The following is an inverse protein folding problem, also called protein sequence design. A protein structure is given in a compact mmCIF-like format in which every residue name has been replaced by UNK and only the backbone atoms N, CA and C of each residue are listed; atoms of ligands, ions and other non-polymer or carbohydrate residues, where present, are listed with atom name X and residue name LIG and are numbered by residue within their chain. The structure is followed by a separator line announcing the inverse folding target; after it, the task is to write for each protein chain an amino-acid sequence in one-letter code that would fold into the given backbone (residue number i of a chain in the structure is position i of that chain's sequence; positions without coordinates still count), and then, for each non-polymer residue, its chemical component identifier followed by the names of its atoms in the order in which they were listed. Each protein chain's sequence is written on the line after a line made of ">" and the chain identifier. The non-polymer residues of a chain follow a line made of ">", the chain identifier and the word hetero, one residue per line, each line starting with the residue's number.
data_IF_819095075049
#
_entry.id   IF_819095075049
#
_cell.length_a   1.000
_cell.length_b   1.000
_cell.length_c   1.000
_cell.angle_alpha   90.00
_cell.angle_beta   90.00
_cell.angle_gamma   90.00
#
_symmetry.space_group_name_H-M   'P 1'
#
loop_
_entity.id
_entity.type
_entity.pdbx_description
1 polymer ?
#
# COMPACT_ATOMS: atom_id res chain seq x y z
N UNK A 1 1.45 -8.78 12.35
CA UNK A 1 1.58 -9.45 11.71
C UNK A 1 -0.17 -9.38 10.75
N UNK A 2 0.11 -8.51 9.65
CA UNK A 2 -1.00 -8.37 8.87
C UNK A 2 -0.58 -9.74 7.49
N UNK A 3 -1.39 -10.62 8.05
CA UNK A 3 -1.10 -11.62 6.72
C UNK A 3 -2.31 -11.12 4.95
N UNK A 4 -1.45 -10.16 4.44
CA UNK A 4 -1.72 -10.49 2.99
C UNK A 4 -1.57 -11.69 2.35
N UNK A 5 -2.38 -11.84 1.66
CA UNK A 5 -2.77 -13.21 0.81
C UNK A 5 -2.28 -13.05 -0.49
N UNK A 6 -2.44 -11.41 -1.09
CA UNK A 6 -1.98 -11.49 -2.66
C UNK A 6 -0.93 -11.39 -2.97
N UNK A 7 -0.53 -11.84 -4.14
CA UNK A 7 0.86 -11.84 -4.73
C UNK A 7 1.26 -10.76 -5.81
N UNK A 8 2.31 -10.13 -5.46
CA UNK A 8 3.01 -8.60 -5.95
C UNK A 8 4.02 -9.09 -6.92
N UNK A 9 4.32 -9.82 -7.78
CA UNK A 9 5.64 -10.31 -8.38
C UNK A 9 6.54 -9.26 -8.70
N UNK A 10 5.88 -8.18 -8.80
CA UNK A 10 7.23 -7.30 -9.63
C UNK A 10 8.21 -7.03 -8.41
N UNK A 11 7.93 -7.08 -7.01
CA UNK A 11 8.83 -6.82 -6.26
C UNK A 11 9.76 -7.06 -6.19
N UNK A 12 10.60 -8.30 -6.20
CA UNK A 12 11.49 -8.99 -6.89
C UNK A 12 12.19 -8.34 -7.80
N UNK A 13 11.56 -7.95 -8.94
CA UNK A 13 12.25 -7.41 -10.10
C UNK A 13 12.61 -6.27 -9.61
N UNK A 14 12.24 -5.56 -8.71
CA UNK A 14 12.42 -4.21 -8.33
C UNK A 14 13.77 -4.04 -7.66
N UNK A 15 14.07 -5.64 -7.03
CA UNK A 15 14.86 -5.37 -6.15
C UNK A 15 16.63 -5.97 -6.79
N UNK A 16 16.08 -6.90 -7.83
CA UNK A 16 17.41 -7.40 -8.85
C UNK A 16 17.52 -6.59 -9.88
N UNK A 17 16.52 -6.11 -10.77
CA UNK A 17 17.00 -4.96 -11.68
C UNK A 17 17.27 -3.32 -11.42
N UNK A 18 16.87 -2.76 -10.41
CA UNK A 18 16.87 -1.65 -9.34
C UNK A 18 17.56 -1.25 -8.52
N UNK A 19 18.11 -2.87 -7.68
CA UNK A 19 18.92 -2.71 -6.38
C UNK A 19 18.40 -2.39 -5.11
N UNK A 20 16.92 -2.34 -5.46
CA UNK A 20 16.17 -1.22 -4.47
C UNK A 20 15.42 -1.48 -4.13
N UNK A 21 15.34 -1.46 -2.40
CA UNK A 21 14.03 -1.92 -1.02
C UNK A 21 12.74 -1.16 -1.60
N UNK A 22 11.90 -2.32 -1.31
CA UNK A 22 10.50 -1.62 -1.63
C UNK A 22 9.61 -1.95 -0.16
N UNK A 23 8.51 -0.86 -0.34
CA UNK A 23 7.92 -0.28 1.06
C UNK A 23 6.33 -0.83 0.34
N UNK A 24 5.45 -1.62 0.68
CA UNK A 24 4.44 -1.77 0.73
C UNK A 24 3.36 -1.52 2.05
N UNK A 25 2.60 -0.08 1.23
CA UNK A 25 1.61 0.47 2.40
C UNK A 25 0.21 0.07 2.23
N UNK A 26 -0.39 -0.77 2.90
CA UNK A 26 -1.65 -1.45 3.13
C UNK A 26 -2.86 -0.81 3.47
N UNK A 27 -3.97 -0.15 2.25
CA UNK A 27 -4.57 1.00 3.12
C UNK A 27 -6.27 0.54 3.06
N UNK A 28 -6.48 -0.80 2.56
CA UNK A 28 -7.42 -2.00 2.37
C UNK A 28 -7.84 -2.28 3.10
N UNK A 29 -8.80 -2.29 4.22
CA UNK A 29 -9.58 -3.38 5.34
C UNK A 29 -9.91 -4.98 4.85
N UNK A 30 -9.51 -5.83 5.74
CA UNK A 30 -9.67 -7.13 5.09
C UNK A 30 -11.21 -7.54 4.45
N UNK A 31 -11.93 -6.61 4.75
CA UNK A 31 -13.60 -6.75 4.73
C UNK A 31 -14.11 -5.63 2.70
N UNK A 32 -12.70 -4.86 2.25
CA UNK A 32 -13.09 -4.26 1.24
C UNK A 32 -13.55 -5.13 -0.29
N UNK A 33 -13.61 -6.66 0.15
CA UNK A 33 -14.08 -7.92 -1.14
C UNK A 33 -13.40 -6.87 -1.94
N UNK A 34 -12.00 -7.27 -2.02
CA UNK A 34 -11.18 -7.05 -3.75
C UNK A 34 -11.72 -7.95 -4.32
N UNK A 35 -11.99 -7.32 -5.48
CA UNK A 35 -12.88 -8.89 -6.84
C UNK A 35 -13.94 -9.65 -6.45
N UNK A 36 -14.87 -8.70 -5.67
CA UNK A 36 -15.90 -9.27 -5.09
C UNK A 36 -17.30 -8.57 -5.28
N UNK A 37 -18.31 -8.51 -5.46
CA UNK A 37 -19.36 -7.40 -5.53
C UNK A 37 -19.35 -6.84 -3.67
N UNK A 38 -19.91 -5.70 -4.06
CA UNK A 38 -20.01 -4.58 -2.98
C UNK A 38 -18.27 -4.31 -2.68
N UNK A 39 -17.35 -4.54 -3.44
CA UNK A 39 -15.85 -3.89 -3.04
C UNK A 39 -16.13 -2.76 -2.93
N UNK A 40 -15.43 -2.12 -1.90
CA UNK A 40 -15.57 -1.03 -0.77
C UNK A 40 -14.34 -0.67 -0.07
N UNK A 41 -14.36 0.66 0.19
CA UNK A 41 -13.33 1.08 0.67
C UNK A 41 -13.69 2.41 1.35
N UNK A 42 -13.11 2.36 2.57
CA UNK A 42 -13.52 3.74 3.50
C UNK A 42 -13.06 5.17 3.20
N UNK A 43 -14.43 5.96 3.60
CA UNK A 43 -13.82 7.27 3.13
C UNK A 43 -12.60 7.80 3.95
N UNK A 44 -12.96 7.20 5.25
CA UNK A 44 -12.04 7.51 6.39
C UNK A 44 -10.86 6.81 5.83
N UNK A 45 -10.52 5.89 5.41
CA UNK A 45 -9.48 4.90 4.92
C UNK A 45 -8.69 6.16 3.88
N UNK A 46 -9.47 6.55 2.45
CA UNK A 46 -9.39 7.61 1.60
C UNK A 46 -8.51 8.58 2.44
N UNK A 47 -9.04 9.16 2.86
CA UNK A 47 -8.58 10.93 3.49
C UNK A 47 -7.21 10.17 4.48
N UNK A 48 -7.00 9.20 5.27
CA UNK A 48 -6.20 8.78 5.72
C UNK A 48 -4.79 8.50 4.84
N UNK A 49 -5.18 7.98 3.50
CA UNK A 49 -4.45 7.80 2.21
C UNK A 49 -3.63 9.12 1.80
N UNK A 50 -4.38 9.70 1.78
CA UNK A 50 -3.96 11.15 1.17
C UNK A 50 -3.12 11.73 2.78
N UNK A 51 -3.31 11.75 4.11
CA UNK A 51 -2.56 12.01 4.72
C UNK A 51 -1.17 11.48 5.04
N UNK A 52 -1.22 10.28 4.67
CA UNK A 52 -0.25 9.09 4.80
C UNK A 52 1.03 9.67 3.81
N UNK A 53 0.03 9.41 2.98
CA UNK A 53 1.02 10.13 1.30
C UNK A 53 1.94 11.62 1.68
N UNK A 54 1.42 12.38 1.98
CA UNK A 54 2.04 13.48 2.28
C UNK A 54 3.07 13.72 3.22
N UNK A 55 3.03 12.46 4.61
CA UNK A 55 3.88 12.68 5.35
C UNK A 55 4.89 11.66 5.17
N UNK A 56 4.88 10.78 3.95
CA UNK A 56 5.36 9.68 3.76
C UNK A 56 6.67 10.09 2.81
N UNK A 57 6.28 11.39 1.97
CA UNK A 57 7.32 12.11 1.23
C UNK A 57 8.27 12.94 2.32
N UNK A 58 7.27 13.62 3.22
CA UNK A 58 8.17 14.72 4.15
C UNK A 58 9.41 13.70 4.56
N UNK A 59 9.13 12.52 5.41
CA UNK A 59 9.80 11.27 6.16
C UNK A 59 10.99 11.52 5.25
N UNK A 60 10.67 10.60 3.52
CA UNK A 60 11.49 10.27 2.73
C UNK A 60 12.03 11.45 1.99
N UNK A 61 12.01 12.54 2.14
CA UNK A 61 12.81 13.84 1.68
C UNK A 61 13.91 14.23 2.97
N UNK A 62 13.57 13.18 3.82
CA UNK A 62 13.86 14.06 5.46
C UNK A 62 13.85 15.34 5.69
N UNK A 63 12.42 16.12 5.59
CA UNK A 63 11.82 17.28 5.92
C UNK A 63 11.07 17.65 7.04
#
# INVERSE_FOLDING_TARGET
>A
LIREGGSIPIMQDFKEVLGAETLLLGLALPDCQIHSPNENFTVENFEYGIRLNRVLFEELAGC
#
